data_IF_802850671518
#
_entry.id   IF_802850671518
#
_cell.length_a   1.000
_cell.length_b   1.000
_cell.length_c   1.000
_cell.angle_alpha   90.00
_cell.angle_beta   90.00
_cell.angle_gamma   90.00
#
_symmetry.space_group_name_H-M   'P 1'
#
loop_
_entity.id
_entity.type
_entity.pdbx_description
1 polymer ?
#
# COMPACT_ATOMS: atom_id res chain seq x y z
N UNK A 1 6.91 11.89 1.83
CA UNK A 1 5.84 11.18 2.79
C UNK A 1 6.53 9.81 4.10
N UNK A 2 6.22 9.89 5.24
CA UNK A 2 7.03 8.77 5.91
C UNK A 2 5.38 7.84 6.44
N UNK A 3 5.10 7.49 5.76
CA UNK A 3 4.16 6.18 5.72
C UNK A 3 3.81 6.08 7.10
N UNK A 4 5.07 5.34 7.50
CA UNK A 4 4.89 4.60 8.33
C UNK A 4 4.58 5.35 9.97
N UNK A 5 4.79 6.69 9.98
CA UNK A 5 4.70 8.10 10.45
C UNK A 5 3.05 8.60 10.25
N UNK A 6 2.58 8.47 9.47
CA UNK A 6 1.01 8.61 9.09
C UNK A 6 0.10 7.99 9.42
N UNK A 7 0.84 6.57 9.91
CA UNK A 7 -0.30 5.68 10.82
C UNK A 7 -0.74 6.24 12.03
N UNK A 8 -0.18 6.70 12.71
CA UNK A 8 -0.19 7.66 14.18
C UNK A 8 -1.17 8.85 14.01
N UNK A 9 -1.65 9.15 12.42
CA UNK A 9 -2.70 10.32 12.59
C UNK A 9 -4.09 9.84 12.65
N UNK A 10 -4.77 10.27 13.07
CA UNK A 10 -6.62 10.35 12.77
C UNK A 10 -6.71 10.42 11.43
N UNK A 11 -8.18 9.89 11.28
CA UNK A 11 -8.53 9.48 9.99
C UNK A 11 -8.48 11.01 8.91
N UNK A 12 -9.29 12.07 9.87
CA UNK A 12 -8.89 13.39 9.45
C UNK A 12 -7.91 13.86 8.97
N UNK A 13 -6.49 14.11 9.66
CA UNK A 13 -5.90 14.52 9.07
C UNK A 13 -5.00 13.32 8.12
N UNK A 14 -4.69 12.41 8.55
CA UNK A 14 -4.81 11.03 7.53
C UNK A 14 -5.37 11.88 5.56
N UNK A 15 -6.45 12.00 5.85
CA UNK A 15 -7.18 12.46 4.44
C UNK A 15 -6.86 13.77 4.10
N UNK A 16 -6.44 14.41 5.21
CA UNK A 16 -6.33 15.96 5.01
C UNK A 16 -4.39 15.78 3.85
N UNK A 17 -3.87 15.10 4.76
CA UNK A 17 -2.55 14.90 4.20
C UNK A 17 -1.92 14.10 3.22
N UNK A 18 -2.85 13.17 2.78
CA UNK A 18 -2.65 12.40 2.29
C UNK A 18 -3.77 12.56 0.44
N UNK A 19 -4.70 12.85 1.09
CA UNK A 19 -5.90 13.20 -0.13
C UNK A 19 -7.11 12.55 -0.16
N UNK A 20 -6.79 11.05 -0.05
CA UNK A 20 -7.73 9.93 0.45
C UNK A 20 -8.22 9.60 1.95
N UNK A 21 -8.86 8.83 2.22
CA UNK A 21 -9.37 7.91 2.59
C UNK A 21 -8.22 7.03 3.40
N UNK A 22 -8.01 6.42 4.50
CA UNK A 22 -7.04 5.44 4.60
C UNK A 22 -7.29 4.59 4.47
N UNK A 23 -8.65 3.76 4.53
CA UNK A 23 -8.88 2.33 4.00
C UNK A 23 -8.77 2.60 2.10
N UNK A 24 -9.13 3.61 2.02
CA UNK A 24 -8.71 3.45 0.13
C UNK A 24 -7.30 3.29 -0.17
N UNK A 25 -6.43 4.11 0.50
CA UNK A 25 -4.92 3.82 0.56
C UNK A 25 -4.41 2.60 0.86
N UNK A 26 -4.83 1.78 2.21
CA UNK A 26 -4.43 0.69 2.57
C UNK A 26 -5.32 -0.63 0.77
N UNK A 27 -6.07 -0.62 0.48
CA UNK A 27 -6.44 -0.76 -0.59
C UNK A 27 -5.27 -0.79 -1.88
N UNK A 28 -5.53 0.49 -1.97
CA UNK A 28 -3.97 0.92 -3.17
C UNK A 28 -2.85 -0.08 -2.67
N UNK A 29 -1.93 -0.14 -1.81
CA UNK A 29 -1.51 -0.38 -1.25
C UNK A 29 -1.59 -2.48 -1.22
N UNK A 30 -2.47 -2.78 -1.18
CA UNK A 30 -2.23 -4.27 -1.48
C UNK A 30 -2.48 -4.53 -2.66
N UNK A 31 -3.22 -3.43 -3.95
CA UNK A 31 -2.77 -3.89 -4.77
C UNK A 31 -1.51 -3.70 -5.67
N UNK A 32 -0.32 -2.76 -5.16
CA UNK A 32 0.12 -2.47 -5.26
C UNK A 32 1.36 -3.80 -4.85
N UNK A 33 1.29 -4.07 -3.98
CA UNK A 33 2.08 -5.53 -3.24
C UNK A 33 1.56 -6.63 -3.81
N UNK A 34 0.06 -6.78 -4.54
CA UNK A 34 -0.06 -8.18 -5.36
C UNK A 34 0.75 -7.95 -6.33
N UNK A 35 0.44 -6.63 -7.34
CA UNK A 35 0.98 -6.87 -8.10
C UNK A 35 2.61 -7.10 -8.67
N UNK A 36 3.33 -6.40 -7.64
CA UNK A 36 4.54 -6.52 -7.11
C UNK A 36 4.96 -8.41 -7.37
N UNK A 37 4.31 -8.53 -6.10
CA UNK A 37 4.23 -10.24 -5.90
C UNK A 37 4.37 -10.90 -7.26
N UNK A 38 3.34 -10.80 -8.16
CA UNK A 38 3.28 -11.55 -9.57
C UNK A 38 3.88 -11.49 -10.29
N UNK A 39 4.92 -9.86 -10.55
CA UNK A 39 6.22 -9.55 -10.94
C UNK A 39 7.28 -10.03 -10.86
N UNK A 40 7.41 -10.12 -9.82
CA UNK A 40 8.83 -11.26 -9.12
C UNK A 40 8.22 -12.20 -8.47
N UNK A 41 7.41 -12.59 -9.23
CA UNK A 41 7.14 -14.47 -8.84
C UNK A 41 8.25 -14.90 -9.05
N UNK A 42 9.35 -15.37 -9.17
CA UNK A 42 10.14 -16.29 -9.61
C UNK A 42 9.10 -17.86 -9.99
N UNK A 43 9.15 -17.91 -11.19
CA UNK A 43 8.81 -18.98 -12.40
C UNK A 43 10.24 -19.57 -12.03
N UNK A 44 10.84 -20.74 -11.18
CA UNK A 44 11.65 -21.78 -11.17
C UNK A 44 11.05 -22.81 -12.39
N UNK A 45 12.31 -22.86 -12.88
CA UNK A 45 12.21 -23.58 -14.19
C UNK A 45 11.50 -25.09 -13.70
N UNK A 46 10.78 -25.38 -14.23
CA UNK A 46 9.89 -26.92 -13.62
C UNK A 46 11.56 -27.87 -13.63
N UNK A 47 11.37 -28.33 -12.17
CA UNK A 47 12.16 -29.63 -12.66
C UNK A 47 12.03 -30.81 -14.08
#
# INVERSE_FOLDING_TARGET
>A
MNYEASKQLTDARFKRLVGVQRTTFEEMLAGLKTAYQLKHAKGGRKP
#
